data_IF_824305495633
#
_entry.id   IF_824305495633
#
_cell.length_a   1.000
_cell.length_b   1.000
_cell.length_c   1.000
_cell.angle_alpha   90.00
_cell.angle_beta   90.00
_cell.angle_gamma   90.00
#
_symmetry.space_group_name_H-M   'P 1'
#
loop_
_entity.id
_entity.type
_entity.pdbx_description
1 polymer ?
#
# COMPACT_ATOMS: atom_id res chain seq x y z
N UNK A 1 -5.56 -8.95 -0.12
CA UNK A 1 -6.51 -8.85 -1.38
C UNK A 1 -7.55 -10.06 -1.72
N UNK A 2 -6.97 -11.00 -2.40
CA UNK A 2 -8.36 -11.59 -2.51
C UNK A 2 -9.45 -11.96 -1.94
N UNK A 3 -9.39 -11.76 -0.78
CA UNK A 3 -10.80 -11.49 -0.11
C UNK A 3 -11.31 -10.88 -0.07
N UNK A 4 -11.03 -9.27 0.08
CA UNK A 4 -11.47 -8.05 0.05
C UNK A 4 -12.17 -7.68 -1.42
N UNK A 5 -11.49 -8.02 -1.92
CA UNK A 5 -12.03 -7.92 -3.58
C UNK A 5 -12.88 -8.67 -3.91
N UNK A 6 -13.29 -10.10 -3.25
CA UNK A 6 -14.63 -10.87 -3.72
C UNK A 6 -15.67 -10.31 -2.40
N UNK A 7 -15.23 -10.00 -1.34
CA UNK A 7 -15.97 -9.41 -0.73
C UNK A 7 -16.61 -8.13 -0.89
N UNK A 8 -16.72 -7.29 -2.05
CA UNK A 8 -16.89 -6.31 -2.71
C UNK A 8 -15.87 -4.73 -2.09
N UNK A 9 -15.14 -5.08 -1.21
CA UNK A 9 -14.48 -4.04 -0.28
C UNK A 9 -14.39 -2.52 -0.91
N UNK A 10 -13.90 -2.99 -2.49
CA UNK A 10 -13.49 -1.54 -3.19
C UNK A 10 -14.53 -1.17 -4.17
N UNK A 11 -15.66 -1.69 -3.95
CA UNK A 11 -16.98 -1.57 -5.00
C UNK A 11 -17.13 0.06 -5.57
N UNK A 12 -16.91 0.65 -3.84
CA UNK A 12 -17.17 2.13 -4.12
C UNK A 12 -16.33 3.08 -4.21
N UNK A 13 -15.11 2.32 -4.39
CA UNK A 13 -13.64 3.59 -5.02
C UNK A 13 -13.31 3.11 -6.33
N UNK A 14 -13.98 1.93 -7.31
CA UNK A 14 -13.82 1.81 -8.40
C UNK A 14 -14.77 2.35 -9.53
N UNK A 15 -14.05 3.29 -10.25
CA UNK A 15 -15.04 3.95 -11.40
C UNK A 15 -13.85 3.61 -12.50
N UNK A 16 -15.27 2.94 -13.13
CA UNK A 16 -15.36 2.00 -14.79
C UNK A 16 -14.67 3.41 -15.68
N UNK A 17 -13.36 2.98 -16.20
CA UNK A 17 -13.23 3.52 -17.43
C UNK A 17 -13.23 2.95 -19.14
N UNK A 18 -14.26 3.40 -19.76
CA UNK A 18 -15.32 3.57 -21.03
C UNK A 18 -13.96 4.02 -21.80
N UNK A 19 -13.67 2.42 -22.72
CA UNK A 19 -12.59 1.97 -23.91
C UNK A 19 -13.32 1.79 -25.40
N UNK A 20 -13.27 3.20 -26.11
CA UNK A 20 -14.06 2.98 -27.28
C UNK A 20 -13.28 2.55 -28.48
N UNK A 21 -13.82 1.31 -28.88
CA UNK A 21 -13.15 0.35 -29.73
C UNK A 21 -13.86 0.89 -31.32
N UNK A 22 -12.79 0.79 -32.31
CA UNK A 22 -13.21 1.23 -33.56
C UNK A 22 -14.32 0.60 -34.45
N UNK A 23 -14.71 -0.49 -33.87
CA UNK A 23 -15.72 -1.51 -34.26
C UNK A 23 -16.53 -2.33 -32.98
N UNK A 24 -17.90 -2.41 -32.93
CA UNK A 24 -18.26 -3.35 -32.24
C UNK A 24 -18.59 -2.42 -30.45
N UNK A 25 -18.72 -3.08 -29.68
CA UNK A 25 -19.03 -2.08 -28.09
C UNK A 25 -18.24 -1.39 -27.08
N UNK A 26 -18.02 -0.70 -26.70
CA UNK A 26 -17.05 -0.28 -25.86
C UNK A 26 -17.00 -1.55 -24.88
N UNK A 27 -15.00 -1.07 -24.52
CA UNK A 27 -14.70 -2.05 -23.30
C UNK A 27 -14.58 -0.97 -22.10
N UNK A 28 -14.99 -1.75 -21.47
CA UNK A 28 -15.28 -1.25 -20.02
C UNK A 28 -14.45 -1.97 -19.03
N UNK A 29 -13.56 -0.86 -18.25
CA UNK A 29 -12.12 -1.36 -17.46
C UNK A 29 -12.72 -1.25 -15.63
N UNK A 30 -12.98 -1.86 -15.26
CA UNK A 30 -13.49 -2.05 -13.81
C UNK A 30 -12.77 -2.48 -12.96
N UNK A 31 -12.09 -3.58 -13.80
CA UNK A 31 -11.55 -4.75 -12.75
C UNK A 31 -9.78 -4.56 -12.24
N UNK A 32 -9.30 -4.67 -11.20
CA UNK A 32 -7.75 -5.08 -11.06
C UNK A 32 -7.63 -6.02 -11.75
N UNK A 33 -6.50 -6.58 -12.70
CA UNK A 33 -6.05 -7.45 -13.32
C UNK A 33 -4.85 -8.43 -12.34
N UNK A 34 -3.96 -7.46 -11.85
CA UNK A 34 -3.09 -7.89 -11.31
C UNK A 34 -2.99 -9.10 -10.24
N UNK A 35 -4.05 -9.19 -9.13
CA UNK A 35 -3.81 -9.73 -8.23
C UNK A 35 -4.21 -11.09 -8.88
N UNK A 36 -3.20 -11.85 -8.42
CA UNK A 36 -3.27 -13.81 -8.71
C UNK A 36 -4.17 -14.12 -7.69
N UNK A 37 -5.22 -14.47 -7.47
CA UNK A 37 -5.90 -15.34 -7.32
C UNK A 37 -5.68 -16.73 -6.96
N UNK A 38 -5.97 -17.56 -5.48
CA UNK A 38 -5.26 -18.97 -5.38
C UNK A 38 -3.56 -18.75 -5.72
N UNK A 39 -3.04 -17.68 -5.03
CA UNK A 39 -1.59 -17.96 -5.28
C UNK A 39 -1.36 -19.12 -3.95
N UNK A 40 -0.55 -19.86 -3.77
CA UNK A 40 -0.18 -20.87 -2.85
C UNK A 40 1.43 -20.42 -2.60
N UNK A 41 1.73 -21.04 -1.53
CA UNK A 41 3.52 -20.79 -0.94
C UNK A 41 4.05 -22.06 -2.07
N UNK A 42 3.59 -23.28 -2.33
CA UNK A 42 4.14 -24.01 -3.25
C UNK A 42 4.02 -23.63 -4.85
N UNK A 43 3.27 -22.74 -5.02
CA UNK A 43 3.44 -22.40 -6.49
C UNK A 43 4.94 -20.70 -6.70
N UNK A 44 4.34 -20.44 -5.32
CA UNK A 44 5.40 -19.09 -5.34
C UNK A 44 7.21 -19.78 -5.24
N UNK A 45 7.12 -20.85 -4.67
CA UNK A 45 8.36 -21.59 -4.30
C UNK A 45 8.95 -22.07 -5.60
N UNK A 46 8.33 -22.13 -6.51
CA UNK A 46 8.49 -22.47 -8.09
C UNK A 46 9.52 -21.11 -8.84
N UNK A 47 9.46 -20.17 -8.40
CA UNK A 47 9.32 -19.25 -8.99
C UNK A 47 10.94 -19.05 -8.77
N UNK A 48 11.43 -18.37 -9.81
CA UNK A 48 12.86 -18.30 -9.81
C UNK A 48 13.45 -16.28 -9.68
N UNK A 49 14.57 -16.71 -8.96
CA UNK A 49 15.05 -15.18 -8.37
C UNK A 49 15.16 -14.15 -9.59
N UNK A 50 14.34 -12.96 -9.49
CA UNK A 50 14.39 -11.75 -10.28
C UNK A 50 15.93 -11.24 -10.35
N UNK A 51 16.67 -10.76 -9.43
CA UNK A 51 17.88 -10.06 -9.31
C UNK A 51 19.14 -10.80 -9.49
N UNK A 52 19.25 -11.61 -8.78
CA UNK A 52 21.10 -12.61 -8.37
C UNK A 52 20.35 -13.83 -8.67
N UNK A 53 21.36 -14.49 -9.51
CA UNK A 53 21.61 -15.91 -8.99
C UNK A 53 21.35 -16.21 -7.72
N UNK A 54 20.38 -17.39 -7.42
CA UNK A 54 20.39 -18.36 -6.31
C UNK A 54 19.72 -17.13 -5.08
N UNK A 55 19.29 -15.88 -5.63
CA UNK A 55 18.48 -14.94 -4.27
C UNK A 55 16.92 -15.21 -4.50
N UNK A 56 16.48 -14.31 -3.05
CA UNK A 56 15.24 -14.64 -2.72
C UNK A 56 14.29 -13.78 -2.85
N UNK A 57 14.35 -13.03 -3.83
CA UNK A 57 13.24 -11.66 -4.29
C UNK A 57 13.10 -12.19 -5.64
N UNK A 58 11.41 -13.15 -5.86
CA UNK A 58 10.81 -13.45 -6.92
C UNK A 58 9.88 -12.45 -7.31
N UNK A 59 9.16 -12.82 -8.44
CA UNK A 59 7.65 -11.64 -9.12
C UNK A 59 6.51 -11.89 -8.15
N UNK A 60 6.51 -13.10 -6.84
CA UNK A 60 5.75 -13.24 -6.16
C UNK A 60 5.96 -12.73 -4.96
N UNK A 61 6.80 -12.29 -4.31
CA UNK A 61 7.03 -11.27 -3.02
C UNK A 61 7.71 -10.11 -3.67
N UNK A 62 7.78 -9.29 -4.87
CA UNK A 62 8.08 -8.00 -5.27
C UNK A 62 7.06 -7.43 -5.60
N UNK A 63 6.55 -5.79 -5.61
CA UNK A 63 5.49 -5.51 -5.87
C UNK A 63 6.37 -5.07 -7.69
N UNK A 64 4.69 -5.11 -8.64
CA UNK A 64 5.25 -4.80 -9.79
C UNK A 64 5.21 -3.28 -9.87
N UNK A 65 5.42 -3.02 -10.96
CA UNK A 65 5.65 -1.51 -11.59
C UNK A 65 4.70 -1.23 -12.41
N UNK A 66 3.33 -0.24 -11.78
CA UNK A 66 2.26 0.02 -12.42
C UNK A 66 2.00 0.74 -12.29
N UNK A 67 1.22 1.48 -13.65
CA UNK A 67 1.17 2.94 -13.92
C UNK A 67 -0.47 3.25 -12.82
N UNK A 68 -0.30 4.45 -12.34
CA UNK A 68 -1.17 5.04 -11.08
C UNK A 68 -1.00 6.78 -11.06
N UNK A 69 -1.93 7.55 -10.51
CA UNK A 69 -2.34 8.36 -10.44
C UNK A 69 -3.03 8.70 -9.30
N UNK A 70 -2.66 9.76 -8.04
CA UNK A 70 -3.38 10.31 -6.98
C UNK A 70 -3.52 11.68 -7.02
N UNK A 71 -4.38 12.04 -6.58
CA UNK A 71 -5.06 13.72 -6.21
C UNK A 71 -5.56 14.20 -5.16
N UNK A 72 -4.87 14.83 -4.05
CA UNK A 72 -4.93 15.47 -3.23
C UNK A 72 -5.60 16.49 -2.60
N UNK A 73 -6.88 17.59 -2.28
CA UNK A 73 -6.62 18.69 -1.97
C UNK A 73 -6.56 18.89 -0.61
N UNK A 74 -5.33 19.34 -0.11
CA UNK A 74 -4.95 19.76 1.22
C UNK A 74 -5.19 21.03 1.95
N UNK A 75 -5.75 21.74 2.81
CA UNK A 75 -5.67 22.51 3.00
C UNK A 75 -6.32 23.09 5.12
N UNK A 76 -5.57 24.25 5.43
CA UNK A 76 -5.66 24.67 6.78
C UNK A 76 -7.01 23.88 7.51
N UNK A 77 -7.19 23.20 8.31
CA UNK A 77 -8.40 23.26 9.26
C UNK A 77 -9.84 24.43 9.10
N UNK A 78 -8.90 25.40 9.35
CA UNK A 78 -10.04 26.83 9.20
C UNK A 78 -10.26 27.46 7.96
N UNK A 79 -9.58 27.05 6.76
CA UNK A 79 -9.82 26.98 5.60
C UNK A 79 -11.11 25.85 5.49
N UNK A 80 -11.02 24.93 5.67
CA UNK A 80 -11.99 24.09 5.75
C UNK A 80 -13.40 24.08 6.33
N UNK A 81 -13.15 24.99 7.21
CA UNK A 81 -14.41 25.75 8.18
C UNK A 81 -14.87 26.91 7.24
N UNK A 82 -14.14 27.90 7.12
CA UNK A 82 -14.42 28.87 5.97
C UNK A 82 -15.28 28.36 4.79
N UNK A 83 -14.98 27.62 4.44
CA UNK A 83 -15.63 26.28 2.75
C UNK A 83 -16.55 25.77 3.09
N UNK A 84 -17.37 25.54 4.48
CA UNK A 84 -18.34 24.53 5.05
C UNK A 84 -17.46 22.97 4.66
N UNK A 85 -16.18 22.73 4.05
CA UNK A 85 -15.64 21.46 3.68
C UNK A 85 -15.52 20.67 5.04
N UNK A 86 -16.58 19.48 5.13
CA UNK A 86 -15.76 18.33 6.45
C UNK A 86 -14.56 17.83 5.17
N UNK A 87 -13.52 17.99 6.40
CA UNK A 87 -12.06 16.75 5.56
C UNK A 87 -12.58 15.39 5.88
N UNK A 88 -11.79 14.77 4.95
CA UNK A 88 -11.67 12.90 5.49
C UNK A 88 -10.74 12.60 6.18
N UNK A 89 -9.65 13.67 6.26
CA UNK A 89 -8.92 13.14 7.89
C UNK A 89 -7.91 14.53 7.84
N UNK A 90 -7.42 14.48 9.06
CA UNK A 90 -6.13 15.05 9.34
C UNK A 90 -4.75 14.81 9.22
N UNK A 91 -3.69 15.36 8.69
CA UNK A 91 -2.78 15.08 8.90
C UNK A 91 -2.36 15.84 10.32
N UNK A 92 -1.77 14.47 11.22
CA UNK A 92 -1.03 14.78 12.61
C UNK A 92 0.25 14.99 12.35
N UNK A 93 0.93 13.82 11.92
CA UNK A 93 2.32 14.12 11.82
C UNK A 93 2.65 13.59 10.36
N UNK A 94 4.21 13.58 10.36
CA UNK A 94 4.97 13.25 9.06
C UNK A 94 6.58 12.46 9.37
N UNK A 95 6.72 11.88 9.05
CA UNK A 95 8.10 11.55 9.07
C UNK A 95 9.21 11.13 7.71
N UNK A 96 11.00 11.52 8.00
CA UNK A 96 11.59 11.13 7.04
C UNK A 96 12.81 10.85 7.25
N UNK A 97 13.71 9.65 7.09
CA UNK A 97 15.18 9.75 7.13
C UNK A 97 15.94 9.07 5.95
N UNK A 98 17.01 9.84 5.96
CA UNK A 98 17.90 8.79 4.62
C UNK A 98 18.69 7.78 5.83
N UNK A 99 18.48 6.88 4.60
CA UNK A 99 19.51 5.52 5.35
C UNK A 99 20.46 5.51 3.94
N UNK A 100 21.43 4.32 3.91
CA UNK A 100 21.82 3.74 3.27
C UNK A 100 21.34 2.87 2.22
N UNK A 101 21.91 3.28 1.09
CA UNK A 101 21.02 2.49 -0.18
C UNK A 101 20.52 1.39 -0.33
N UNK A 102 21.74 0.62 0.08
CA UNK A 102 21.50 -1.07 0.33
C UNK A 102 20.38 -0.85 1.15
N UNK A 103 20.03 -0.43 1.74
CA UNK A 103 18.99 -0.89 2.87
C UNK A 103 17.53 -0.32 2.70
N UNK A 104 17.73 0.86 1.61
CA UNK A 104 16.68 1.52 1.41
C UNK A 104 15.45 0.57 1.83
N UNK A 105 14.82 -0.18 1.44
CA UNK A 105 13.51 -0.99 2.05
C UNK A 105 13.03 -0.53 3.65
N UNK A 106 14.12 -0.31 4.22
CA UNK A 106 14.31 -0.69 6.28
C UNK A 106 13.69 0.86 5.99
N UNK A 107 13.67 1.73 5.13
CA UNK A 107 13.08 3.46 5.43
C UNK A 107 11.96 3.53 6.16
N UNK A 108 10.94 2.82 6.66
CA UNK A 108 9.67 2.59 6.63
C UNK A 108 10.36 2.59 8.36
N UNK A 109 10.90 1.93 8.98
CA UNK A 109 11.09 2.01 9.84
C UNK A 109 11.40 2.96 11.32
N UNK A 110 12.38 3.81 10.20
CA UNK A 110 12.77 5.14 10.86
C UNK A 110 12.03 6.55 10.61
N UNK A 111 11.29 5.98 9.69
CA UNK A 111 9.95 7.16 8.85
C UNK A 111 9.33 7.54 10.36
N UNK A 112 8.60 5.93 10.20
CA UNK A 112 7.23 5.75 11.57
C UNK A 112 7.87 6.32 12.56
N UNK A 113 9.08 5.69 13.10
CA UNK A 113 9.22 6.09 14.90
C UNK A 113 9.23 7.95 14.58
N UNK A 114 9.77 8.80 13.67
CA UNK A 114 10.12 10.23 13.35
C UNK A 114 8.63 10.60 13.55
N UNK A 115 7.68 9.80 12.77
CA UNK A 115 6.47 10.62 13.00
C UNK A 115 5.76 10.24 13.97
N UNK A 116 5.87 9.18 14.71
CA UNK A 116 5.60 8.94 16.25
C UNK A 116 6.16 10.08 17.07
N UNK A 117 6.95 10.06 17.01
CA UNK A 117 7.72 10.91 17.81
C UNK A 117 7.63 12.25 17.88
N UNK A 118 7.14 12.96 17.02
CA UNK A 118 6.46 14.13 16.42
C UNK A 118 5.04 14.20 17.35
N UNK A 119 3.99 13.48 16.97
CA UNK A 119 2.63 13.13 17.35
C UNK A 119 2.47 13.00 18.17
N UNK A 120 3.92 12.52 19.59
CA UNK A 120 3.74 11.87 20.78
C UNK A 120 2.66 10.43 20.86
N UNK A 121 2.71 9.56 20.04
CA UNK A 121 2.04 8.82 19.42
C UNK A 121 3.05 7.55 19.91
N UNK A 122 2.28 6.07 20.21
CA UNK A 122 3.12 4.99 19.97
C UNK A 122 2.69 3.98 18.92
N UNK A 123 3.35 3.05 18.67
CA UNK A 123 2.29 1.79 17.54
C UNK A 123 1.18 1.47 18.46
N UNK A 124 1.07 0.97 19.52
CA UNK A 124 -0.07 0.50 20.33
C UNK A 124 -1.38 1.63 19.88
N UNK A 125 -1.04 2.78 20.04
CA UNK A 125 -2.40 3.78 20.01
C UNK A 125 -2.08 3.82 17.99
N UNK A 126 -1.77 3.40 17.27
CA UNK A 126 -2.71 3.54 15.90
C UNK A 126 -3.81 1.86 15.31
N UNK A 127 -4.79 2.62 15.28
CA UNK A 127 -6.13 1.85 14.98
C UNK A 127 -5.62 0.96 13.82
N UNK A 128 -4.79 1.78 12.96
CA UNK A 128 -4.73 0.83 11.38
C UNK A 128 -3.63 1.60 11.05
N UNK A 129 -3.03 0.44 9.99
CA UNK A 129 -1.94 0.68 9.22
C UNK A 129 -1.83 0.00 8.17
N UNK A 130 -1.81 1.39 7.02
CA UNK A 130 -1.44 1.01 5.78
C UNK A 130 0.07 0.93 5.36
N UNK A 131 0.94 -0.19 5.05
CA UNK A 131 2.15 -0.23 5.23
C UNK A 131 2.53 -0.90 3.27
N UNK A 132 2.74 -0.12 2.62
CA UNK A 132 3.84 -0.25 1.39
C UNK A 132 4.52 -1.63 1.47
N UNK A 133 3.79 -2.88 0.79
CA UNK A 133 4.78 -3.99 0.96
C UNK A 133 5.98 -4.28 -0.59
N UNK A 134 6.56 -2.78 -0.72
CA UNK A 134 7.35 -3.50 -2.13
C UNK A 134 7.98 -5.01 -1.97
N UNK A 135 8.47 -4.91 -1.00
CA UNK A 135 8.74 -6.68 -0.94
C UNK A 135 8.82 -6.97 0.58
N UNK A 136 8.22 -8.61 0.25
CA UNK A 136 7.77 -9.32 1.24
C UNK A 136 8.88 -9.49 2.60
N UNK A 137 10.12 -9.64 1.92
CA UNK A 137 11.33 -9.25 3.03
C UNK A 137 11.64 -7.80 3.76
N UNK A 138 11.41 -6.94 3.06
CA UNK A 138 11.45 -5.88 3.52
C UNK A 138 10.00 -5.23 5.08
N UNK A 139 8.96 -5.56 4.02
CA UNK A 139 7.59 -5.40 4.64
C UNK A 139 7.47 -6.18 6.11
N UNK A 140 8.11 -7.33 5.95
CA UNK A 140 8.29 -8.18 7.26
C UNK A 140 9.30 -7.51 8.00
N UNK A 141 10.42 -7.28 7.94
CA UNK A 141 11.56 -6.83 8.54
C UNK A 141 10.66 -5.65 9.01
N UNK A 142 10.39 -4.29 8.64
CA UNK A 142 9.54 -3.25 9.30
C UNK A 142 8.61 -3.86 10.24
N UNK A 143 7.82 -4.54 9.89
CA UNK A 143 6.90 -4.60 10.81
C UNK A 143 7.06 -5.52 11.78
N UNK A 144 7.97 -6.81 11.92
CA UNK A 144 8.93 -7.32 12.97
C UNK A 144 9.53 -6.38 14.37
N UNK A 145 9.83 -5.21 13.78
CA UNK A 145 10.92 -4.01 14.23
C UNK A 145 10.29 -2.90 14.91
N UNK A 146 8.78 -2.67 14.29
CA UNK A 146 8.18 -1.54 14.99
C UNK A 146 7.02 -2.44 15.51
N UNK A 147 7.02 -3.79 15.97
CA UNK A 147 6.08 -4.57 16.54
C UNK A 147 4.86 -4.73 16.35
N UNK A 148 4.47 -4.67 14.78
CA UNK A 148 3.01 -4.19 14.28
C UNK A 148 2.25 -5.31 15.11
N UNK A 149 0.98 -5.31 15.33
CA UNK A 149 -0.07 -5.49 15.55
C UNK A 149 -0.74 -6.69 13.69
N UNK A 150 -0.61 -7.13 13.50
CA UNK A 150 -0.81 -7.89 12.08
C UNK A 150 -2.11 -7.54 11.47
N UNK A 151 -3.13 -7.60 13.11
CA UNK A 151 -4.50 -7.82 12.44
C UNK A 151 -4.81 -6.47 12.18
N UNK A 152 -4.11 -5.19 12.11
CA UNK A 152 -4.75 -3.99 12.09
C UNK A 152 -3.74 -3.58 10.85
N UNK A 153 -2.62 -3.96 9.87
CA UNK A 153 -1.54 -4.02 8.65
C UNK A 153 -2.62 -4.36 7.50
N UNK A 154 -2.82 -3.74 6.74
CA UNK A 154 -2.97 -4.02 5.51
C UNK A 154 -4.25 -4.48 5.36
N UNK A 155 -5.61 -4.37 6.25
CA UNK A 155 -6.33 -5.12 6.58
C UNK A 155 -7.55 -5.76 5.40
N UNK A 156 -7.25 -4.92 4.20
CA UNK A 156 -7.97 -5.43 3.02
C UNK A 156 -6.87 -5.77 1.99
N UNK A 157 -6.05 -6.22 2.03
CA UNK A 157 -4.54 -6.01 1.55
C UNK A 157 -3.56 -5.53 1.29
N UNK A 158 -2.09 -5.74 0.67
CA UNK A 158 -1.64 -4.71 0.23
C UNK A 158 -0.87 -5.15 -0.95
#
# INVERSE_FOLDING_TARGET
>A
AEVAIKAGKFKDEIVPVVIRQRKGEPKVVDTDEYPRFGATIEGMAKLRPAFIKDGTVTAANASGINDGAAAFVVMSAEKAEELGITPLAKIVSYGQKGLDPSIMGYGPFHATKKALEVANLKIEDLDLIEANEAFAAQSLAVAKDLNFDMSKVNVNGG
#
